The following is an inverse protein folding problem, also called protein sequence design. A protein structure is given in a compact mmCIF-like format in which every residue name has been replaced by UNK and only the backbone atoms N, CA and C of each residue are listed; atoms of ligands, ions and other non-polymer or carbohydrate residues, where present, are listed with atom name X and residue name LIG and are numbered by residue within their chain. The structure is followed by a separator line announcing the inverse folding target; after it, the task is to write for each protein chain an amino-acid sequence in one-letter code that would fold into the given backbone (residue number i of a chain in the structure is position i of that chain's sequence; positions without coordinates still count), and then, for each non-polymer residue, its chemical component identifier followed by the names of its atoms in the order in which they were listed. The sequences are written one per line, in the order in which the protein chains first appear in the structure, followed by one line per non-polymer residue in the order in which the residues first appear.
data_IF_496530220015
#
_entry.id   IF_496530220015
#
_cell.length_a   1.000
_cell.length_b   1.000
_cell.length_c   1.000
_cell.angle_alpha   90.00
_cell.angle_beta   90.00
_cell.angle_gamma   90.00
#
_symmetry.space_group_name_H-M   'P 1'
#
loop_
_entity.id
_entity.type
_entity.pdbx_description
1 polymer ?
#
# COMPACT_ATOMS: atom_id res chain seq x y z
N UNK A 1 -49.33 -20.14 -6.78
CA UNK A 1 -48.63 -18.71 -7.25
C UNK A 1 -48.01 -18.58 -8.06
N UNK A 2 -48.63 -17.71 -8.77
CA UNK A 2 -48.30 -16.41 -9.89
C UNK A 2 -46.86 -15.82 -9.66
N UNK A 3 -45.84 -16.05 -9.72
CA UNK A 3 -44.95 -14.88 -9.55
C UNK A 3 -44.58 -14.27 -11.01
N UNK A 4 -44.63 -13.40 -11.02
CA UNK A 4 -44.19 -12.57 -12.10
C UNK A 4 -43.10 -12.09 -11.81
N UNK A 5 -42.02 -12.14 -12.97
CA UNK A 5 -40.61 -11.71 -13.35
C UNK A 5 -40.38 -10.84 -14.74
N UNK A 6 -39.52 -10.15 -14.26
CA UNK A 6 -38.99 -9.22 -14.89
C UNK A 6 -37.37 -8.60 -15.50
N UNK A 7 -37.14 -8.96 -16.27
CA UNK A 7 -35.77 -8.90 -16.52
C UNK A 7 -35.05 -7.68 -16.87
N UNK A 8 -34.35 -6.62 -16.38
CA UNK A 8 -34.17 -5.33 -16.56
C UNK A 8 -32.37 -5.23 -16.61
N UNK A 9 -31.65 -4.82 -18.02
CA UNK A 9 -29.70 -4.64 -18.18
C UNK A 9 -30.00 -3.05 -18.04
N UNK A 10 -29.05 -2.54 -17.49
CA UNK A 10 -28.21 -0.94 -17.56
C UNK A 10 -27.11 -1.43 -16.84
N UNK A 11 -26.62 0.51 -16.87
CA UNK A 11 -24.92 0.77 -16.03
C UNK A 11 -25.32 1.11 -14.57
N UNK A 12 -25.97 0.95 -14.31
CA UNK A 12 -26.81 1.33 -12.89
C UNK A 12 -27.54 0.55 -11.88
N UNK A 13 -27.49 -0.17 -11.31
CA UNK A 13 -27.70 -1.15 -10.23
C UNK A 13 -28.28 -0.22 -9.60
N UNK A 14 -28.75 0.63 -8.86
CA UNK A 14 -29.98 1.74 -8.24
C UNK A 14 -31.11 2.10 -9.48
N UNK A 15 -30.73 2.11 -10.46
CA UNK A 15 -31.48 2.80 -11.20
C UNK A 15 -32.53 1.44 -12.19
N UNK A 16 -32.03 0.63 -11.87
CA UNK A 16 -32.63 -0.96 -12.17
C UNK A 16 -33.19 -1.39 -11.24
N UNK A 17 -33.10 -0.96 -9.82
CA UNK A 17 -33.89 -1.80 -8.91
C UNK A 17 -35.05 -0.47 -8.89
N UNK A 18 -35.03 0.94 -9.30
CA UNK A 18 -36.19 1.53 -9.37
C UNK A 18 -36.97 1.80 -10.33
N UNK A 19 -36.45 0.81 -11.69
CA UNK A 19 -37.32 0.76 -12.64
C UNK A 19 -38.16 -0.24 -12.47
N UNK A 20 -37.16 -1.75 -11.59
CA UNK A 20 -38.52 -2.85 -11.42
C UNK A 20 -39.33 -2.51 -10.18
N UNK A 21 -39.32 -1.40 -9.16
CA UNK A 21 -40.36 -0.50 -7.93
C UNK A 21 -41.47 -0.05 -9.09
N UNK A 22 -40.99 0.44 -9.86
CA UNK A 22 -41.81 1.38 -11.07
C UNK A 22 -42.78 0.41 -11.92
N UNK A 23 -42.08 -0.94 -12.15
CA UNK A 23 -42.89 -2.18 -13.13
C UNK A 23 -43.88 -2.81 -11.79
N UNK A 24 -43.29 -2.89 -10.86
CA UNK A 24 -44.62 -3.79 -10.14
C UNK A 24 -45.26 -2.83 -9.26
N UNK A 25 -45.37 -1.41 -9.04
CA UNK A 25 -46.09 -0.55 -8.32
C UNK A 25 -45.70 -0.64 -6.77
N UNK A 26 -44.55 -1.61 -6.29
CA UNK A 26 -44.07 -1.60 -4.79
C UNK A 26 -42.91 -1.62 -4.40
N UNK A 27 -42.63 -1.46 -3.11
CA UNK A 27 -41.09 -0.80 -2.58
C UNK A 27 -40.02 -2.71 -3.12
N UNK A 28 -39.13 -1.76 -3.08
CA UNK A 28 -38.18 -2.65 -3.53
C UNK A 28 -37.77 -4.18 -1.98
N UNK A 29 -38.52 -3.70 -0.91
CA UNK A 29 -38.97 -4.69 0.36
C UNK A 29 -39.72 -6.02 -0.03
N UNK A 30 -39.97 -5.93 -0.89
CA UNK A 30 -41.44 -6.89 -1.34
C UNK A 30 -40.81 -7.30 -3.15
N UNK A 31 -39.66 -7.50 -3.61
CA UNK A 31 -38.93 -7.70 -4.81
C UNK A 31 -37.64 -8.52 -4.40
N UNK A 32 -37.66 -9.43 -4.75
CA UNK A 32 -36.97 -10.26 -4.56
C UNK A 32 -35.69 -10.16 -5.54
N UNK A 33 -34.36 -9.69 -6.37
CA UNK A 33 -33.72 -8.55 -7.12
C UNK A 33 -32.24 -10.14 -7.15
N UNK A 34 -32.49 -10.67 -7.99
CA UNK A 34 -30.96 -11.78 -8.57
C UNK A 34 -30.20 -10.78 -9.32
N UNK A 35 -28.64 -10.66 -9.28
CA UNK A 35 -28.27 -10.36 -10.15
C UNK A 35 -27.59 -11.42 -11.30
N UNK A 36 -28.47 -11.55 -12.04
CA UNK A 36 -27.97 -12.87 -12.97
C UNK A 36 -26.73 -12.80 -13.74
N UNK A 37 -26.15 -11.64 -14.19
CA UNK A 37 -24.84 -10.78 -15.19
C UNK A 37 -24.58 -9.79 -14.55
N UNK A 38 -22.99 -9.69 -14.58
CA UNK A 38 -22.06 -8.41 -14.14
C UNK A 38 -21.11 -8.64 -15.32
N UNK A 39 -21.48 -7.53 -16.23
CA UNK A 39 -19.81 -7.18 -17.02
C UNK A 39 -19.37 -6.38 -16.89
N UNK A 40 -17.45 -6.37 -16.56
CA UNK A 40 -16.78 -5.08 -16.90
C UNK A 40 -16.63 -4.89 -18.13
N UNK A 41 -16.84 -3.56 -18.48
CA UNK A 41 -16.07 -3.02 -19.71
C UNK A 41 -15.56 -1.96 -19.69
N UNK A 42 -14.79 -1.51 -20.89
CA UNK A 42 -13.89 -0.23 -20.48
C UNK A 42 -14.28 0.87 -19.96
N UNK A 43 -15.64 1.20 -20.27
CA UNK A 43 -16.65 1.77 -19.79
C UNK A 43 -17.75 2.20 -18.96
N UNK A 44 -17.12 1.03 -17.96
CA UNK A 44 -18.17 1.13 -16.69
C UNK A 44 -18.81 -0.58 -16.24
N UNK A 45 -19.46 -0.75 -15.70
CA UNK A 45 -20.39 -1.87 -15.13
C UNK A 45 -21.24 -2.25 -16.00
N UNK A 46 -22.06 -3.50 -16.49
CA UNK A 46 -23.18 -3.52 -17.28
C UNK A 46 -23.91 -4.29 -16.10
N UNK A 47 -25.37 -4.43 -15.60
CA UNK A 47 -25.97 -5.30 -15.07
C UNK A 47 -26.74 -5.92 -15.65
N UNK A 48 -27.31 -6.95 -15.26
CA UNK A 48 -28.40 -7.52 -15.79
C UNK A 48 -29.09 -8.10 -14.78
N UNK A 49 -30.29 -7.79 -13.98
CA UNK A 49 -31.01 -8.01 -13.03
C UNK A 49 -32.36 -8.56 -13.08
N UNK A 50 -32.73 -9.95 -12.50
CA UNK A 50 -34.22 -10.40 -12.47
C UNK A 50 -34.97 -10.20 -11.14
N UNK A 51 -35.87 -9.48 -11.26
CA UNK A 51 -37.16 -9.41 -10.27
C UNK A 51 -38.05 -10.30 -10.08
N UNK A 52 -38.25 -10.22 -9.34
CA UNK A 52 -39.33 -11.07 -9.17
C UNK A 52 -40.13 -11.05 -7.82
N UNK A 53 -42.07 -10.95 -7.81
CA UNK A 53 -42.69 -10.73 -6.98
C UNK A 53 -43.32 -12.38 -6.41
N UNK A 54 -43.55 -12.67 -5.50
CA UNK A 54 -44.63 -13.23 -5.16
C UNK A 54 -45.70 -13.02 -4.36
N UNK A 55 -47.06 -13.31 -5.74
CA UNK A 55 -48.24 -12.46 -5.47
C UNK A 55 -48.86 -13.62 -3.71
N UNK A 56 -48.98 -12.29 -2.74
CA UNK A 56 -48.83 -12.91 -1.58
C UNK A 56 -50.90 -12.64 -1.62
N UNK A 57 -51.89 -13.79 -1.59
CA UNK A 57 -53.42 -13.68 -1.93
C UNK A 57 -53.79 -12.68 -1.26
N UNK A 58 -52.98 -11.69 0.30
CA UNK A 58 -53.34 -11.06 0.74
C UNK A 58 -53.91 -9.73 0.41
N UNK A 59 -53.03 -9.13 -0.45
CA UNK A 59 -53.28 -8.01 -1.08
C UNK A 59 -54.39 -7.41 -2.19
N UNK A 60 -55.01 -8.50 -2.61
CA UNK A 60 -56.10 -9.22 -3.89
C UNK A 60 -57.40 -8.86 -2.73
N UNK A 61 -57.43 -9.13 -1.71
CA UNK A 61 -58.59 -9.31 -1.13
C UNK A 61 -58.64 -7.57 -0.23
N UNK A 62 -57.75 -6.91 -0.17
CA UNK A 62 -57.44 -5.84 0.69
C UNK A 62 -57.74 -4.41 -0.60
N UNK A 63 -57.61 -4.62 -1.65
CA UNK A 63 -57.80 -3.93 -2.74
C UNK A 63 -59.28 -3.96 -3.37
N UNK A 64 -59.90 -5.05 -3.43
CA UNK A 64 -61.19 -5.37 -3.49
C UNK A 64 -62.35 -4.63 -2.27
N UNK A 65 -61.79 -4.86 -1.13
CA UNK A 65 -62.42 -4.02 -0.05
C UNK A 65 -62.08 -2.69 -0.16
N UNK A 66 -60.98 -1.79 -0.20
CA UNK A 66 -60.69 -0.48 -0.48
C UNK A 66 -62.25 0.12 -1.80
N UNK A 67 -62.38 -0.66 -3.10
CA UNK A 67 -62.69 -0.44 -3.63
C UNK A 67 -64.70 -0.69 -3.93
N UNK A 68 -64.65 -1.41 -2.97
CA UNK A 68 -66.12 -1.63 -2.70
C UNK A 68 -66.49 -0.88 -1.38
N UNK A 69 -65.88 -0.45 -0.42
CA UNK A 69 -66.19 1.02 0.68
C UNK A 69 -65.98 2.64 -0.10
N UNK A 70 -65.06 2.44 -1.58
CA UNK A 70 -65.24 3.46 -2.50
C UNK A 70 -66.47 3.83 -3.24
N UNK A 71 -66.84 2.63 -3.44
CA UNK A 71 -68.26 2.67 -4.50
C UNK A 71 -69.54 2.73 -3.24
N UNK A 72 -69.48 2.50 -2.13
CA UNK A 72 -70.68 2.33 -1.44
C UNK A 72 -70.76 3.86 -1.08
N UNK A 73 -69.46 4.37 -1.27
CA UNK A 73 -69.58 6.23 -0.44
C UNK A 73 -70.01 7.19 -1.68
N UNK A 74 -70.06 6.57 -2.43
CA UNK A 74 -69.94 7.00 -3.87
C UNK A 74 -71.65 7.10 -4.01
N UNK A 75 -72.63 6.27 -4.06
CA UNK A 75 -73.58 5.79 -4.01
C UNK A 75 -74.48 6.63 -3.10
N UNK A 76 -73.90 6.95 -2.08
CA UNK A 76 -74.28 7.72 -1.05
C UNK A 76 -74.83 9.01 -0.80
N UNK A 77 -73.97 9.38 -2.13
CA UNK A 77 -73.73 11.13 -2.34
C UNK A 77 -75.10 11.23 -3.43
N UNK A 78 -75.77 10.36 -3.79
CA UNK A 78 -76.62 10.63 -5.02
C UNK A 78 -78.14 10.25 -4.83
N UNK A 79 -78.30 10.71 -3.71
CA UNK A 79 -79.86 10.05 -2.82
C UNK A 79 -80.64 11.05 -1.84
N UNK A 80 -80.63 12.14 -2.59
CA UNK A 80 -81.64 13.22 -1.69
C UNK A 80 -83.06 12.78 -2.12
N UNK A 81 -84.14 12.21 -0.94
CA UNK A 81 -85.37 12.82 -1.16
C UNK A 81 -86.26 12.06 -0.25
N UNK A 82 -86.64 12.86 0.93
CA UNK A 82 -87.69 12.50 2.26
C UNK A 82 -88.31 11.47 2.07
N UNK A 83 -88.79 10.68 3.11
CA UNK A 83 -89.64 10.69 3.76
C UNK A 83 -90.10 10.26 5.37
N UNK A 84 -90.45 11.05 6.31
CA UNK A 84 -90.57 10.39 7.54
C UNK A 84 -90.98 8.99 7.82
N UNK A 85 -90.50 7.66 8.34
CA UNK A 85 -91.04 7.14 9.14
C UNK A 85 -90.90 6.64 11.10
N UNK A 86 -91.24 6.42 11.94
CA UNK A 86 -90.55 6.37 12.98
C UNK A 86 -89.34 5.01 13.44
N UNK A 87 -88.47 5.09 14.05
CA UNK A 87 -87.60 4.48 13.90
C UNK A 87 -88.00 4.32 15.48
N UNK A 88 -87.88 2.78 15.67
CA UNK A 88 -87.86 2.26 16.70
C UNK A 88 -86.54 1.87 17.52
N UNK A 89 -86.25 2.69 18.87
CA UNK A 89 -84.75 2.50 19.46
C UNK A 89 -84.67 1.11 19.90
N UNK A 90 -84.57 0.17 19.07
CA UNK A 90 -83.59 -1.19 19.42
C UNK A 90 -82.21 -0.51 19.17
N UNK A 91 -81.54 -0.46 20.41
CA UNK A 91 -79.81 -0.35 20.61
C UNK A 91 -79.96 -2.09 20.48
N UNK A 92 -78.71 -2.25 19.47
CA UNK A 92 -78.41 -3.63 18.92
C UNK A 92 -77.31 -3.58 20.11
N UNK A 93 -76.89 -3.53 21.08
CA UNK A 93 -76.11 -3.80 22.02
C UNK A 93 -75.24 -4.80 21.34
N UNK A 94 -74.45 -4.78 20.34
CA UNK A 94 -72.82 -5.44 19.83
C UNK A 94 -72.36 -5.50 21.20
N UNK A 95 -71.85 -7.20 21.54
CA UNK A 95 -70.83 -6.94 22.54
C UNK A 95 -69.32 -6.88 22.13
N UNK A 96 -68.71 -5.29 22.61
CA UNK A 96 -67.85 -5.13 21.61
C UNK A 96 -66.46 -5.83 22.54
N UNK A 97 -66.14 -7.14 22.03
CA UNK A 97 -64.74 -7.77 22.75
C UNK A 97 -64.04 -6.87 22.99
N UNK A 98 -63.78 -6.63 24.15
CA UNK A 98 -62.75 -5.79 24.81
C UNK A 98 -61.27 -6.63 24.86
N UNK A 99 -60.97 -6.22 24.10
CA UNK A 99 -59.22 -6.71 23.77
C UNK A 99 -58.21 -6.04 24.39
N UNK A 100 -57.10 -6.10 24.84
CA UNK A 100 -55.75 -5.92 25.24
C UNK A 100 -54.92 -5.49 24.61
N UNK A 101 -54.26 -4.28 24.19
CA UNK A 101 -52.74 -4.92 23.77
C UNK A 101 -52.30 -5.81 23.69
N UNK A 102 -51.41 -6.65 22.77
CA UNK A 102 -51.11 -7.71 22.27
C UNK A 102 -49.77 -7.36 21.72
N UNK A 103 -48.80 -8.17 22.24
CA UNK A 103 -47.42 -7.92 21.53
C UNK A 103 -46.44 -9.22 21.64
N UNK A 104 -45.95 -9.15 20.40
CA UNK A 104 -44.38 -10.00 20.30
C UNK A 104 -43.25 -9.55 20.41
N UNK A 105 -42.12 -10.35 20.90
CA UNK A 105 -40.56 -10.22 21.18
C UNK A 105 -40.35 -10.95 19.94
N UNK A 106 -39.59 -10.71 19.04
CA UNK A 106 -38.49 -11.69 18.27
C UNK A 106 -37.17 -10.99 18.12
N UNK A 107 -36.24 -11.73 18.17
CA UNK A 107 -34.53 -11.67 18.28
C UNK A 107 -33.77 -12.00 16.67
N UNK A 108 -33.01 -11.05 16.77
CA UNK A 108 -32.38 -11.38 15.66
C UNK A 108 -31.75 -12.52 15.13
N UNK A 109 -31.25 -13.46 14.53
CA UNK A 109 -30.94 -14.28 13.84
C UNK A 109 -29.32 -14.59 14.40
N UNK A 110 -28.85 -13.68 14.21
CA UNK A 110 -27.31 -13.24 15.10
C UNK A 110 -27.16 -12.87 16.45
N UNK A 111 -28.59 -12.70 17.15
CA UNK A 111 -28.62 -12.41 18.61
C UNK A 111 -28.56 -10.98 18.96
N UNK A 112 -28.33 -10.22 17.75
CA UNK A 112 -27.99 -8.86 18.36
C UNK A 112 -28.51 -7.55 18.48
N UNK A 113 -30.23 -8.13 18.40
CA UNK A 113 -30.91 -7.28 18.11
C UNK A 113 -32.59 -7.74 18.39
N UNK A 114 -33.05 -7.45 19.55
CA UNK A 114 -34.19 -7.74 19.69
C UNK A 114 -35.26 -6.69 19.42
N UNK A 115 -36.36 -6.96 18.71
CA UNK A 115 -37.65 -6.52 18.64
C UNK A 115 -38.90 -6.68 19.18
N UNK A 116 -39.60 -5.72 18.82
CA UNK A 116 -41.18 -5.38 19.58
C UNK A 116 -41.91 -5.43 18.43
N UNK A 117 -43.29 -6.20 18.65
CA UNK A 117 -44.45 -5.92 17.60
C UNK A 117 -45.46 -5.56 18.62
N UNK A 118 -46.18 -4.58 18.53
CA UNK A 118 -47.25 -4.15 19.15
C UNK A 118 -48.47 -3.96 18.60
N UNK A 119 -49.98 -5.08 18.90
CA UNK A 119 -51.19 -4.64 18.30
C UNK A 119 -51.45 -3.91 19.42
N UNK A 120 -52.61 -2.87 19.04
CA UNK A 120 -53.44 -1.84 18.93
C UNK A 120 -54.40 -2.63 20.14
N UNK A 121 -54.73 -2.20 21.49
CA UNK A 121 -55.98 -2.52 21.87
C UNK A 121 -57.35 -1.97 21.38
N UNK A 122 -58.65 -2.77 21.42
CA UNK A 122 -59.45 -2.59 21.18
C UNK A 122 -60.58 -2.34 22.48
N UNK A 123 -60.59 -1.41 22.75
CA UNK A 123 -61.58 -0.70 24.15
C UNK A 123 -60.67 -1.50 25.44
N UNK A 124 -59.71 -1.98 25.08
CA UNK A 124 -59.16 -3.02 26.33
C UNK A 124 -57.33 -1.80 26.96
N UNK A 125 -56.94 -2.43 28.03
CA UNK A 125 -55.60 -1.38 28.19
C UNK A 125 -54.82 -1.45 27.39
N UNK A 126 -53.92 -0.70 27.30
CA UNK A 126 -52.86 -0.21 26.49
C UNK A 126 -51.15 -0.69 27.22
N UNK A 127 -50.56 -1.37 26.01
CA UNK A 127 -49.22 -1.69 26.65
C UNK A 127 -48.53 -0.35 27.24
N UNK A 128 -48.04 -0.74 28.77
CA UNK A 128 -47.35 -0.25 29.52
C UNK A 128 -46.03 -0.76 29.59
N UNK A 129 -45.05 0.16 29.98
CA UNK A 129 -43.51 -0.28 30.24
C UNK A 129 -43.24 -1.83 31.18
N UNK A 130 -44.11 -1.61 31.86
CA UNK A 130 -43.81 -3.29 32.49
C UNK A 130 -43.99 -4.15 32.05
N UNK A 131 -45.03 -4.29 31.39
CA UNK A 131 -45.13 -5.20 29.85
C UNK A 131 -43.87 -5.79 28.80
N UNK A 132 -43.33 -4.56 28.51
CA UNK A 132 -42.35 -4.58 27.87
C UNK A 132 -41.36 -5.27 28.40
N UNK A 133 -40.97 -4.86 29.90
CA UNK A 133 -40.22 -5.43 31.19
C UNK A 133 -39.98 -6.73 30.61
N UNK A 134 -41.70 -7.30 31.22
CA UNK A 134 -41.76 -8.44 31.66
C UNK A 134 -41.40 -9.48 30.31
N UNK A 135 -41.63 -9.00 29.08
CA UNK A 135 -41.36 -9.65 27.82
C UNK A 135 -39.85 -9.46 27.94
N UNK A 136 -39.39 -8.88 27.60
CA UNK A 136 -37.94 -8.92 27.91
C UNK A 136 -37.14 -9.77 28.80
N UNK A 137 -37.72 -9.82 29.96
CA UNK A 137 -37.44 -11.09 30.84
C UNK A 137 -37.59 -12.53 30.35
N UNK A 138 -39.22 -12.62 29.93
CA UNK A 138 -39.47 -13.68 29.34
C UNK A 138 -38.84 -14.55 28.12
N UNK A 139 -38.16 -13.66 27.53
CA UNK A 139 -37.05 -13.82 26.43
C UNK A 139 -36.06 -14.00 26.82
N UNK A 140 -35.95 -13.63 28.21
CA UNK A 140 -34.20 -13.74 28.60
C UNK A 140 -33.08 -12.96 28.65
N UNK A 141 -33.92 -11.50 27.75
CA UNK A 141 -33.40 -10.33 27.41
C UNK A 141 -32.93 -9.96 28.70
N UNK A 142 -31.35 -9.76 28.48
CA UNK A 142 -30.74 -9.36 29.54
C UNK A 142 -29.34 -7.93 29.57
N UNK A 143 -29.00 -8.31 28.53
CA UNK A 143 -28.27 -7.00 27.73
C UNK A 143 -28.51 -6.14 26.66
N UNK A 144 -27.86 -4.76 26.70
CA UNK A 144 -27.96 -3.83 25.64
C UNK A 144 -29.86 -3.65 25.20
N UNK A 145 -30.40 -3.74 26.33
CA UNK A 145 -31.80 -2.93 26.41
C UNK A 145 -31.74 -0.98 26.25
N UNK A 146 -32.59 -0.56 25.12
CA UNK A 146 -32.85 0.42 25.08
C UNK A 146 -34.15 1.61 25.69
N UNK A 147 -33.82 2.36 26.79
CA UNK A 147 -34.96 2.46 27.37
C UNK A 147 -35.63 3.74 27.07
N UNK A 148 -34.63 4.54 25.80
CA UNK A 148 -35.17 5.47 25.32
C UNK A 148 -36.11 5.07 24.40
N UNK A 149 -35.88 4.26 23.19
CA UNK A 149 -36.96 3.56 22.43
C UNK A 149 -38.05 2.87 23.24
N UNK A 150 -38.01 2.48 24.36
CA UNK A 150 -39.22 1.84 25.26
C UNK A 150 -40.07 2.59 25.49
N UNK A 151 -39.41 3.73 26.75
CA UNK A 151 -40.11 5.21 26.04
C UNK A 151 -41.06 5.72 25.29
N UNK A 152 -40.02 5.92 24.09
CA UNK A 152 -41.29 5.98 23.09
C UNK A 152 -42.40 5.32 22.54
N UNK A 153 -42.40 4.17 22.36
CA UNK A 153 -43.28 3.05 22.16
C UNK A 153 -44.12 3.98 22.99
N UNK A 154 -44.29 3.10 24.09
CA UNK A 154 -44.96 3.64 25.09
C UNK A 154 -45.91 4.96 25.20
N UNK A 155 -44.96 5.97 25.28
CA UNK A 155 -45.62 7.17 25.35
C UNK A 155 -46.61 7.78 23.85
N UNK A 156 -45.76 7.50 22.87
CA UNK A 156 -45.93 7.76 21.65
C UNK A 156 -47.00 6.74 20.94
N UNK A 157 -47.34 5.82 21.85
CA UNK A 157 -48.00 4.64 21.60
C UNK A 157 -48.16 4.09 20.08
N UNK A 158 -46.66 3.41 19.83
CA UNK A 158 -46.35 3.11 18.82
C UNK A 158 -46.74 1.56 18.18
N UNK A 159 -47.95 1.36 17.44
CA UNK A 159 -48.34 0.18 16.96
C UNK A 159 -48.11 -0.41 15.53
N UNK A 160 -48.26 -1.97 15.17
CA UNK A 160 -48.36 -2.40 13.86
C UNK A 160 -47.02 -1.76 13.19
N UNK A 161 -46.26 -1.94 14.19
CA UNK A 161 -44.49 -1.76 13.84
C UNK A 161 -43.78 -2.63 14.38
N UNK A 162 -42.33 -2.67 14.07
CA UNK A 162 -41.01 -3.69 14.84
C UNK A 162 -40.63 -2.43 15.55
N UNK A 163 -40.09 -2.62 16.61
CA UNK A 163 -39.45 -1.32 17.31
C UNK A 163 -38.19 -1.76 17.91
N UNK A 164 -37.04 -1.64 18.11
CA UNK A 164 -35.80 -1.85 18.59
C UNK A 164 -35.96 -1.46 19.75
N UNK A 165 -36.01 -2.85 20.46
CA UNK A 165 -35.80 -2.58 22.22
C UNK A 165 -34.47 -3.17 23.01
N UNK A 166 -34.04 -3.58 22.12
CA UNK A 166 -32.31 -3.98 22.54
C UNK A 166 -31.47 -4.63 21.71
N UNK A 167 -30.71 -4.06 21.67
CA UNK A 167 -29.18 -4.48 20.71
C UNK A 167 -27.86 -4.09 21.36
N UNK A 168 -27.16 -5.68 20.92
CA UNK A 168 -26.14 -5.70 21.54
C UNK A 168 -25.04 -5.16 21.18
N UNK A 169 -23.93 -5.52 21.65
CA UNK A 169 -22.71 -4.42 21.14
C UNK A 169 -21.44 -5.86 20.52
N UNK A 170 -20.98 -5.58 19.70
CA UNK A 170 -20.71 -6.10 17.96
C UNK A 170 -18.88 -6.57 18.57
N UNK A 171 -18.20 -7.62 19.06
CA UNK A 171 -16.94 -7.58 18.76
C UNK A 171 -16.11 -7.43 18.12
N UNK A 172 -15.03 -6.30 18.22
CA UNK A 172 -14.19 -5.77 17.52
C UNK A 172 -13.52 -6.63 17.26
N UNK A 173 -12.67 -7.10 16.04
CA UNK A 173 -11.27 -8.03 15.84
C UNK A 173 -9.95 -6.83 16.26
N UNK A 174 -9.33 -7.12 16.88
CA UNK A 174 -7.63 -6.40 16.72
C UNK A 174 -6.99 -6.26 15.65
N UNK A 175 -6.43 -5.60 14.87
CA UNK A 175 -5.52 -5.10 13.88
C UNK A 175 -4.33 -6.46 13.79
N UNK A 176 -4.04 -6.68 12.88
CA UNK A 176 -2.56 -7.73 12.20
C UNK A 176 -1.18 -6.42 12.61
N UNK A 177 -0.55 -6.93 13.29
CA UNK A 177 0.93 -6.07 13.15
C UNK A 177 1.55 -6.41 11.92
N UNK A 178 1.76 -4.97 11.44
CA UNK A 178 2.01 -3.94 10.01
C UNK A 178 3.89 -3.95 10.07
N UNK A 179 4.66 -3.78 9.16
CA UNK A 179 6.02 -3.27 8.95
C UNK A 179 5.83 -2.80 8.34
N UNK A 180 6.83 -1.30 8.50
CA UNK A 180 6.80 -0.08 7.20
C UNK A 180 8.29 -0.39 7.17
N UNK A 181 8.66 -0.02 5.88
CA UNK A 181 9.74 -0.04 5.33
C UNK A 181 10.03 1.44 5.33
N UNK A 182 11.52 2.15 5.57
CA UNK A 182 11.31 3.17 5.65
C UNK A 182 12.50 3.67 4.57
N UNK A 183 12.31 2.58 3.46
CA UNK A 183 13.47 2.38 2.33
C UNK A 183 12.12 1.91 0.96
N UNK A 184 12.81 2.94 0.01
CA UNK A 184 11.93 2.47 -1.12
C UNK A 184 12.01 0.62 -1.68
N UNK A 185 11.12 0.04 -1.71
CA UNK A 185 10.73 -1.56 -2.16
C UNK A 185 11.13 -1.89 -3.52
N UNK A 186 10.56 -0.89 -4.20
CA UNK A 186 10.52 -1.12 -5.30
C UNK A 186 11.45 -1.02 -6.31
N UNK A 187 11.82 -1.70 -7.31
CA UNK A 187 12.97 -1.76 -8.55
C UNK A 187 12.25 -0.92 -9.29
N UNK A 188 11.70 0.07 -9.72
CA UNK A 188 11.09 0.90 -10.72
C UNK A 188 12.87 1.93 -11.21
N UNK A 189 13.45 1.87 -11.84
CA UNK A 189 13.73 2.88 -12.61
C UNK A 189 13.64 4.39 -12.64
N UNK A 190 13.77 5.14 -11.54
CA UNK A 190 13.72 6.25 -11.84
C UNK A 190 14.59 6.85 -12.89
N UNK A 191 14.01 7.14 -13.80
CA UNK A 191 15.10 8.35 -14.33
C UNK A 191 15.06 9.85 -13.53
N UNK A 192 16.24 10.22 -13.16
CA UNK A 192 16.12 11.69 -12.91
C UNK A 192 15.87 12.78 -14.44
N UNK A 193 14.97 13.40 -13.68
CA UNK A 193 14.51 14.85 -14.60
C UNK A 193 15.48 16.07 -13.71
N UNK A 194 16.20 16.28 -14.17
CA UNK A 194 16.98 17.64 -14.18
C UNK A 194 15.92 19.05 -14.02
N UNK A 195 16.33 20.07 -13.59
CA UNK A 195 15.26 20.95 -13.43
C UNK A 195 14.95 21.95 -14.45
N UNK A 196 16.27 21.83 -15.85
CA UNK A 196 15.83 22.46 -16.78
C UNK A 196 15.23 21.39 -18.14
N UNK A 197 14.73 19.89 -17.21
CA UNK A 197 13.61 19.56 -18.04
C UNK A 197 14.36 18.39 -19.04
N UNK A 198 15.76 18.19 -18.95
CA UNK A 198 16.64 17.03 -19.65
C UNK A 198 16.25 15.69 -18.50
N UNK A 199 16.62 14.61 -19.64
CA UNK A 199 16.21 13.33 -18.66
C UNK A 199 17.76 12.98 -18.69
N UNK A 200 18.32 12.63 -18.17
CA UNK A 200 19.42 11.48 -17.40
C UNK A 200 19.52 10.57 -17.36
N UNK A 201 19.40 9.43 -18.30
CA UNK A 201 19.09 8.17 -18.70
C UNK A 201 20.32 7.40 -18.18
N UNK A 202 21.09 8.12 -16.97
CA UNK A 202 22.40 7.47 -16.65
C UNK A 202 22.55 7.19 -15.17
N UNK A 203 21.34 8.70 -14.59
CA UNK A 203 21.11 8.72 -12.97
C UNK A 203 19.76 7.42 -12.76
N UNK A 204 19.90 6.10 -12.71
CA UNK A 204 18.89 5.25 -12.22
C UNK A 204 18.73 5.43 -10.75
N UNK A 205 19.54 5.62 -10.25
CA UNK A 205 19.49 5.65 -8.99
C UNK A 205 18.73 4.10 -7.90
N UNK A 206 19.53 3.52 -8.56
CA UNK A 206 19.04 2.05 -8.32
C UNK A 206 19.76 1.57 -6.95
N UNK A 207 20.68 2.39 -6.46
CA UNK A 207 21.41 1.46 -5.10
C UNK A 207 20.90 2.31 -3.95
N UNK A 208 20.07 1.57 -3.10
CA UNK A 208 19.70 2.05 -1.67
C UNK A 208 20.35 2.11 -0.57
N UNK A 209 21.33 3.30 -0.55
CA UNK A 209 22.64 3.42 0.29
C UNK A 209 21.82 3.97 1.91
N UNK A 210 22.54 3.37 2.98
CA UNK A 210 21.95 3.42 4.02
C UNK A 210 23.01 3.65 4.86
N UNK A 211 22.69 4.54 5.98
CA UNK A 211 24.09 5.02 6.72
C UNK A 211 24.15 3.91 8.37
N UNK A 212 25.00 3.50 9.04
CA UNK A 212 25.26 2.75 10.11
C UNK A 212 24.25 3.97 11.27
N UNK A 213 23.05 3.29 12.17
CA UNK A 213 22.40 3.47 12.61
C UNK A 213 21.17 4.56 11.95
N UNK A 214 20.94 4.32 10.82
CA UNK A 214 19.84 4.46 10.21
C UNK A 214 18.63 3.11 10.19
N UNK A 215 17.40 3.55 11.08
CA UNK A 215 16.31 2.88 10.91
C UNK A 215 15.80 2.32 9.41
N UNK A 216 16.09 1.08 9.17
CA UNK A 216 15.30 0.36 8.15
C UNK A 216 14.03 -0.16 7.82
N UNK A 217 13.23 -0.46 9.03
CA UNK A 217 12.08 -0.85 9.37
C UNK A 217 11.32 -0.43 10.52
N UNK A 218 10.22 0.03 10.76
CA UNK A 218 9.31 0.10 12.12
C UNK A 218 7.96 -0.92 11.57
N UNK A 219 8.14 -2.00 13.10
CA UNK A 219 6.76 -2.39 13.27
C UNK A 219 5.37 -1.78 14.16
N UNK A 220 4.25 -1.61 13.34
CA UNK A 220 3.14 -0.97 14.05
C UNK A 220 2.57 -2.81 15.02
N UNK A 221 2.61 -2.95 16.24
CA UNK A 221 1.89 -4.08 17.10
C UNK A 221 0.85 -4.33 16.50
N UNK A 222 0.47 -5.17 16.79
CA UNK A 222 -1.17 -6.15 16.85
C UNK A 222 -1.63 -5.85 17.72
N UNK A 223 -3.11 -5.29 17.33
CA UNK A 223 -3.91 -4.51 19.09
C UNK A 223 -4.61 -5.62 19.20
N UNK A 224 -5.30 -5.79 20.37
CA UNK A 224 -6.30 -7.03 21.07
C UNK A 224 -6.91 -6.70 20.29
N UNK A 225 -8.35 -8.04 20.14
CA UNK A 225 -9.64 -7.49 19.77
C UNK A 225 -10.34 -7.15 21.36
N UNK A 226 -11.44 -6.86 20.72
CA UNK A 226 -12.31 -6.27 22.13
C UNK A 226 -14.01 -7.23 22.32
N UNK A 227 -13.85 -8.08 23.04
CA UNK A 227 -15.34 -8.73 22.86
C UNK A 227 -16.50 -8.32 23.30
N UNK A 228 -17.01 -8.87 22.59
CA UNK A 228 -18.67 -8.10 22.08
C UNK A 228 -19.45 -8.64 23.33
N UNK A 229 -21.12 -8.63 23.45
CA UNK A 229 -21.90 -8.63 23.97
C UNK A 229 -23.09 -9.01 23.50
N UNK A 230 -24.13 -9.74 23.16
CA UNK A 230 -25.63 -10.17 22.68
C UNK A 230 -26.42 -9.90 23.35
N UNK A 231 -27.72 -9.73 23.24
CA UNK A 231 -28.48 -8.94 23.92
C UNK A 231 -29.06 -10.42 24.90
N UNK A 232 -28.74 -10.83 24.72
CA UNK A 232 -28.88 -12.36 26.41
C UNK A 232 -27.92 -12.28 26.93
N UNK A 233 -26.56 -11.29 26.84
CA UNK A 233 -25.49 -11.26 27.39
C UNK A 233 -24.36 -12.29 27.93
N UNK A 234 -24.23 -12.75 26.45
CA UNK A 234 -23.42 -13.90 25.99
C UNK A 234 -22.37 -13.15 25.46
N UNK A 235 -20.89 -13.45 25.98
CA UNK A 235 -19.98 -12.86 25.55
C UNK A 235 -19.61 -13.27 24.17
N UNK A 236 -19.73 -12.09 23.31
CA UNK A 236 -18.70 -12.55 21.48
C UNK A 236 -17.52 -12.35 21.51
N UNK A 237 -17.14 -13.49 21.48
CA UNK A 237 -15.46 -13.61 21.19
C UNK A 237 -14.86 -12.20 20.26
N UNK A 238 -13.95 -11.55 20.17
CA UNK A 238 -12.99 -11.15 19.39
C UNK A 238 -11.97 -11.60 19.12
N UNK A 239 -11.78 -11.61 17.73
CA UNK A 239 -9.73 -11.85 17.42
C UNK A 239 -8.72 -10.75 17.85
N UNK A 240 -7.86 -11.55 18.63
CA UNK A 240 -6.45 -10.78 18.26
C UNK A 240 -5.94 -10.64 17.09
N UNK A 241 -5.46 -9.64 16.58
CA UNK A 241 -4.17 -9.22 15.92
C UNK A 241 -3.44 -10.38 15.72
N UNK A 242 -3.04 -10.67 14.38
CA UNK A 242 -1.83 -11.17 14.28
C UNK A 242 -0.72 -10.71 14.73
N UNK A 243 0.55 -11.27 15.39
CA UNK A 243 1.86 -10.86 15.37
C UNK A 243 2.49 -11.16 14.67
N UNK A 244 3.23 -10.37 13.84
CA UNK A 244 4.97 -10.76 12.68
C UNK A 244 5.41 -10.87 13.86
N UNK A 245 6.96 -11.05 13.18
CA UNK A 245 8.25 -11.03 13.98
C UNK A 245 8.78 -10.18 12.62
N UNK A 246 10.02 -9.22 13.42
CA UNK A 246 10.96 -8.39 12.50
C UNK A 246 11.82 -9.16 11.40
N UNK A 247 11.53 -8.87 9.81
CA UNK A 247 12.59 -9.40 9.09
C UNK A 247 14.02 -9.25 8.87
N UNK A 248 14.68 -9.76 10.47
CA UNK A 248 16.35 -9.30 10.54
C UNK A 248 16.98 -9.94 9.39
N UNK A 249 17.60 -9.57 8.82
CA UNK A 249 18.82 -10.21 7.87
C UNK A 249 20.37 -10.05 8.47
N UNK A 250 21.10 -10.12 7.34
CA UNK A 250 22.55 -9.61 7.72
C UNK A 250 22.81 -7.92 8.16
N UNK A 251 23.80 -7.90 9.27
CA UNK A 251 24.41 -6.67 9.53
C UNK A 251 22.91 -5.56 9.58
N UNK A 252 22.24 -6.00 10.12
CA UNK A 252 21.25 -5.11 11.27
C UNK A 252 20.62 -5.71 12.58
N UNK A 253 20.00 -5.05 13.12
CA UNK A 253 19.47 -5.48 14.50
C UNK A 253 18.59 -4.91 15.32
N UNK A 254 17.42 -5.30 15.78
CA UNK A 254 15.94 -5.12 15.99
C UNK A 254 16.47 -3.97 17.51
N UNK A 255 15.75 -3.05 17.87
CA UNK A 255 15.80 -2.37 19.01
C UNK A 255 15.30 -3.05 20.15
N UNK A 256 15.32 -2.41 21.13
CA UNK A 256 15.02 -3.18 22.67
C UNK A 256 13.86 -3.78 22.58
N UNK A 257 13.09 -2.60 22.16
CA UNK A 257 11.60 -2.52 22.37
C UNK A 257 10.94 -3.54 21.16
N UNK A 258 11.96 -3.68 20.22
CA UNK A 258 11.67 -5.05 19.46
C UNK A 258 10.87 -4.25 17.98
N UNK A 259 10.53 -2.76 18.01
CA UNK A 259 9.63 -2.13 17.12
C UNK A 259 10.22 -1.82 15.41
N UNK A 260 11.54 -1.72 16.48
CA UNK A 260 12.76 -0.96 14.70
C UNK A 260 13.58 -1.74 14.71
N UNK A 261 13.87 -1.38 13.02
CA UNK A 261 15.42 -2.03 12.75
C UNK A 261 16.15 -1.52 12.32
N UNK A 262 17.29 -1.58 12.68
CA UNK A 262 18.28 -0.52 12.38
C UNK A 262 20.14 -0.93 12.18
N UNK A 263 20.44 -0.63 10.93
CA UNK A 263 21.51 -1.19 10.56
C UNK A 263 22.29 -0.81 11.11
N UNK A 264 23.50 -2.15 11.30
CA UNK A 264 24.82 -1.95 11.99
C UNK A 264 25.93 -1.22 11.31
N UNK A 265 25.96 -1.36 9.87
CA UNK A 265 27.18 -0.88 8.75
C UNK A 265 26.36 -0.11 8.14
N UNK A 266 27.25 0.69 7.26
CA UNK A 266 27.38 1.68 6.56
C UNK A 266 27.04 0.57 4.83
N UNK A 267 25.85 1.06 3.90
CA UNK A 267 25.76 0.35 2.64
C UNK A 267 24.65 -0.12 2.15
N UNK A 268 24.21 -0.71 0.92
CA UNK A 268 22.97 -1.34 0.40
C UNK A 268 22.18 -1.78 1.49
N UNK A 269 21.09 -1.47 1.52
CA UNK A 269 20.03 -2.11 1.65
C UNK A 269 19.27 -2.84 1.27
N UNK A 270 19.02 -4.19 1.31
CA UNK A 270 18.32 -5.21 0.35
C UNK A 270 17.51 -5.99 1.01
N UNK A 271 16.46 -6.57 0.40
CA UNK A 271 15.44 -7.70 1.04
C UNK A 271 15.79 -8.99 0.31
N UNK A 272 16.34 -10.02 0.87
CA UNK A 272 16.71 -11.18 0.37
C UNK A 272 16.15 -12.22 1.50
N UNK A 273 15.69 -13.15 0.87
CA UNK A 273 14.63 -14.39 1.20
C UNK A 273 13.53 -13.93 2.32
N UNK A 274 12.75 -12.81 2.25
CA UNK A 274 11.95 -11.76 2.81
C UNK A 274 12.92 -11.50 4.08
N UNK A 275 13.72 -11.15 4.45
CA UNK A 275 14.51 -10.28 5.28
C UNK A 275 15.28 -9.35 5.10
N UNK A 276 15.47 -8.16 5.57
CA UNK A 276 16.31 -6.64 5.20
C UNK A 276 17.91 -7.11 5.78
N UNK A 277 18.57 -6.87 4.74
CA UNK A 277 19.94 -7.30 5.00
C UNK A 277 20.41 -5.57 4.70
N UNK A 278 21.97 -5.55 5.17
CA UNK A 278 22.67 -4.31 4.90
C UNK A 278 23.81 -5.06 3.99
N UNK A 279 24.36 -4.75 2.99
CA UNK A 279 26.20 -5.10 2.48
C UNK A 279 26.90 -4.19 2.42
N UNK A 280 27.60 -4.07 2.60
CA UNK A 280 29.24 -3.41 2.74
C UNK A 280 29.77 -2.75 1.37
N UNK A 281 29.27 -4.46 0.43
CA UNK A 281 29.43 -4.12 -0.69
C UNK A 281 28.97 -4.08 -1.90
N UNK A 282 28.76 -3.13 -2.76
CA UNK A 282 27.99 -3.10 -3.57
C UNK A 282 28.87 -4.24 -5.24
N UNK A 283 28.17 -4.80 -5.83
CA UNK A 283 28.56 -5.35 -6.78
C UNK A 283 27.84 -5.82 -8.41
N UNK A 284 28.20 -4.96 -9.03
CA UNK A 284 27.74 -5.46 -10.33
C UNK A 284 28.11 -6.24 -11.40
N UNK A 285 27.36 -7.31 -11.48
CA UNK A 285 27.59 -9.03 -12.41
C UNK A 285 28.39 -8.95 -13.88
N UNK A 286 27.65 -7.60 -14.69
CA UNK A 286 28.32 -7.24 -15.60
C UNK A 286 28.78 -5.80 -16.16
N UNK A 287 28.27 -5.27 -17.24
CA UNK A 287 29.13 -3.75 -17.15
C UNK A 287 28.14 -2.97 -16.77
N UNK A 288 29.03 -1.66 -16.27
CA UNK A 288 28.64 -0.06 -15.80
C UNK A 288 28.42 -0.06 -17.22
N UNK A 289 26.94 0.34 -18.36
CA UNK A 289 26.69 0.75 -19.23
C UNK A 289 24.93 1.39 -18.77
N UNK A 290 24.48 1.53 -19.90
CA UNK A 290 23.05 1.96 -19.98
C UNK A 290 21.92 1.39 -18.91
N UNK A 291 21.93 0.24 -18.93
CA UNK A 291 21.26 -0.72 -17.79
C UNK A 291 21.96 -0.67 -16.57
N UNK A 292 22.59 -0.31 -16.27
CA UNK A 292 23.39 -0.13 -14.99
C UNK A 292 23.43 1.71 -14.29
N UNK A 293 23.69 2.69 -15.35
CA UNK A 293 23.97 3.59 -15.12
C UNK A 293 25.01 4.31 -14.25
N UNK A 294 25.09 5.03 -13.90
CA UNK A 294 26.04 5.86 -13.07
C UNK A 294 25.95 5.05 -11.55
N UNK A 295 27.44 5.18 -10.82
CA UNK A 295 27.09 4.52 -9.39
C UNK A 295 27.87 5.42 -8.51
N UNK A 296 26.49 5.91 -7.13
CA UNK A 296 27.20 6.47 -6.14
C UNK A 296 26.82 5.55 -5.47
N UNK A 297 28.17 5.17 -4.18
CA UNK A 297 28.26 3.77 -3.02
C UNK A 297 28.70 4.15 -1.73
N UNK A 298 28.22 4.32 -0.85
CA UNK A 298 29.09 4.47 0.25
C UNK A 298 30.35 3.47 0.90
N UNK A 299 30.54 2.38 0.16
CA UNK A 299 30.98 1.38 0.22
C UNK A 299 31.62 0.93 -0.81
N UNK A 300 32.21 -0.34 -0.67
CA UNK A 300 32.91 -0.51 -1.64
C UNK A 300 32.67 -1.40 -2.90
N UNK A 301 33.07 -1.18 -4.41
CA UNK A 301 32.37 -0.94 -5.74
C UNK A 301 33.05 -1.78 -6.12
N UNK A 302 32.17 -3.16 -6.96
CA UNK A 302 33.02 -4.44 -7.40
C UNK A 302 32.33 -4.33 -8.82
N UNK A 303 33.18 -4.74 -9.92
CA UNK A 303 32.58 -4.72 -11.21
C UNK A 303 33.27 -5.70 -12.12
N UNK A 304 32.40 -6.90 -12.21
CA UNK A 304 33.32 -7.97 -13.06
C UNK A 304 32.97 -7.83 -14.36
N UNK A 305 32.54 -6.93 -14.95
CA UNK A 305 32.45 -6.58 -16.50
C UNK A 305 33.45 -5.47 -16.42
N UNK A 306 32.95 -4.38 -17.98
CA UNK A 306 33.62 -3.30 -18.41
C UNK A 306 32.95 -2.28 -17.59
N UNK A 307 33.74 -0.69 -17.49
CA UNK A 307 33.24 0.07 -17.39
C UNK A 307 33.04 1.18 -18.53
N UNK A 308 31.57 1.25 -19.58
CA UNK A 308 31.81 1.87 -20.61
C UNK A 308 32.00 3.60 -20.74
N UNK A 309 32.20 3.67 -21.84
CA UNK A 309 32.34 5.55 -21.98
C UNK A 309 31.35 6.21 -21.30
N UNK A 310 32.01 7.14 -20.44
CA UNK A 310 30.69 8.31 -20.29
C UNK A 310 30.03 7.82 -18.97
N UNK A 311 30.46 7.11 -18.74
CA UNK A 311 29.54 6.68 -17.38
C UNK A 311 30.77 7.70 -15.84
N UNK A 312 29.80 7.31 -14.57
CA UNK A 312 30.87 7.73 -13.56
C UNK A 312 30.65 6.42 -12.45
N UNK A 313 31.77 6.33 -11.51
CA UNK A 313 31.58 5.74 -10.91
C UNK A 313 32.07 6.10 -9.40
N UNK A 314 31.39 6.78 -8.55
CA UNK A 314 31.60 7.86 -7.33
C UNK A 314 31.56 6.42 -5.89
N UNK A 315 32.87 6.26 -5.09
CA UNK A 315 32.94 4.93 -4.08
C UNK A 315 33.46 5.64 -2.88
N UNK A 316 32.90 5.77 -1.45
CA UNK A 316 33.36 5.69 -0.39
C UNK A 316 34.33 5.38 0.29
N UNK A 317 34.57 4.28 -0.69
CA UNK A 317 35.40 2.82 -0.02
C UNK A 317 36.30 2.65 -1.54
N UNK A 318 37.24 1.25 -1.58
CA UNK A 318 37.70 0.65 -2.62
C UNK A 318 36.66 0.78 -3.94
N UNK A 319 37.44 0.66 -5.16
CA UNK A 319 36.72 0.70 -6.64
C UNK A 319 37.68 -0.81 -6.90
N UNK A 320 36.73 -1.75 -7.66
CA UNK A 320 37.69 -3.03 -8.49
C UNK A 320 36.89 -3.64 -9.40
N UNK A 321 37.32 -3.39 -10.95
CA UNK A 321 37.30 -3.51 -11.94
C UNK A 321 38.32 -4.79 -12.64
N UNK A 322 36.86 -5.92 -13.06
CA UNK A 322 37.91 -6.96 -13.67
C UNK A 322 38.29 -6.97 -14.87
N UNK A 323 37.44 -5.79 -16.06
CA UNK A 323 37.12 -5.91 -17.32
C UNK A 323 37.93 -4.35 -17.41
N UNK A 324 38.03 -4.27 -18.42
CA UNK A 324 38.39 -2.54 -19.07
C UNK A 324 37.74 -1.65 -18.49
N UNK A 325 38.20 -0.43 -18.01
CA UNK A 325 37.44 1.32 -18.04
C UNK A 325 37.90 1.93 -19.35
N UNK A 326 36.71 2.39 -19.74
CA UNK A 326 36.97 2.83 -21.33
C UNK A 326 36.30 4.29 -21.46
N UNK A 327 37.26 5.58 -21.48
CA UNK A 327 37.03 6.69 -21.31
C UNK A 327 35.85 7.20 -19.80
N UNK A 328 35.69 6.40 -19.30
CA UNK A 328 35.05 6.74 -18.20
C UNK A 328 35.65 7.42 -16.69
N UNK A 329 34.87 7.95 -15.93
CA UNK A 329 35.60 8.17 -14.75
C UNK A 329 35.33 7.68 -13.25
N UNK A 330 36.28 7.53 -12.72
CA UNK A 330 35.89 6.83 -11.28
C UNK A 330 36.58 7.75 -10.27
N UNK A 331 35.76 7.68 -9.18
CA UNK A 331 36.52 8.49 -7.89
C UNK A 331 36.37 7.61 -6.93
N UNK A 332 37.10 7.38 -6.07
CA UNK A 332 37.63 6.53 -5.17
C UNK A 332 37.87 7.55 -3.17
N UNK A 333 37.22 6.97 -2.51
CA UNK A 333 37.72 7.75 -1.37
C UNK A 333 39.23 6.45 -0.69
N UNK A 334 38.85 4.99 -1.33
CA UNK A 334 39.90 4.34 -1.07
C UNK A 334 40.69 4.25 -2.34
N UNK A 335 41.09 2.70 -2.79
CA UNK A 335 42.20 2.48 -3.43
C UNK A 335 41.26 1.92 -5.43
N UNK A 336 41.82 2.32 -6.23
CA UNK A 336 41.27 1.62 -7.57
C UNK A 336 42.11 0.84 -8.00
N UNK A 337 41.49 -0.70 -8.00
CA UNK A 337 42.19 -1.73 -8.75
C UNK A 337 41.64 -2.60 -9.82
N UNK A 338 42.33 -2.18 -10.96
CA UNK A 338 42.03 -2.49 -12.24
C UNK A 338 42.82 -3.87 -12.33
N UNK A 339 42.14 -4.85 -12.74
CA UNK A 339 42.58 -5.87 -13.01
C UNK A 339 42.91 -6.25 -14.77
N UNK A 340 42.75 -5.56 -15.50
CA UNK A 340 43.31 -4.89 -16.74
C UNK A 340 43.90 -3.77 -17.09
N UNK A 341 42.80 -2.65 -16.96
CA UNK A 341 43.45 -1.02 -17.36
C UNK A 341 42.51 -0.06 -17.63
N UNK A 342 42.71 1.17 -18.10
CA UNK A 342 42.37 1.92 -18.43
C UNK A 342 42.42 2.63 -19.83
N UNK A 343 41.37 2.21 -20.73
CA UNK A 343 41.46 2.99 -22.39
C UNK A 343 40.97 3.98 -22.52
N UNK A 344 41.37 5.39 -22.22
CA UNK A 344 40.26 6.48 -21.83
C UNK A 344 39.65 7.86 -22.67
N UNK A 345 40.03 7.01 -23.75
CA UNK A 345 40.16 8.16 -25.04
C UNK A 345 40.00 9.42 -25.15
N UNK A 346 41.19 10.27 -24.07
CA UNK A 346 41.22 11.46 -23.91
C UNK A 346 40.06 12.01 -22.74
N UNK A 347 39.31 11.04 -22.18
CA UNK A 347 37.68 11.54 -21.62
C UNK A 347 38.17 10.62 -19.86
N UNK A 348 38.97 10.00 -20.16
CA UNK A 348 38.59 8.50 -19.22
C UNK A 348 39.95 9.53 -17.70
N UNK A 349 38.75 9.68 -16.66
CA UNK A 349 39.79 10.10 -15.59
C UNK A 349 39.49 8.77 -14.02
N UNK A 350 40.21 8.60 -13.93
CA UNK A 350 41.04 8.30 -12.18
C UNK A 350 41.52 8.85 -10.94
N UNK A 351 40.53 8.59 -10.21
CA UNK A 351 40.81 9.82 -8.41
C UNK A 351 40.54 9.05 -7.46
N UNK A 352 41.58 8.65 -7.25
CA UNK A 352 41.80 8.02 -5.46
C UNK A 352 42.98 8.47 -4.65
N UNK A 353 41.93 8.21 -3.44
CA UNK A 353 42.64 8.42 -2.04
C UNK A 353 43.45 7.60 -1.75
N UNK A 354 43.52 6.65 -2.15
CA UNK A 354 44.59 5.23 -1.78
C UNK A 354 45.46 5.24 -2.94
N UNK A 355 46.05 3.66 -3.07
CA UNK A 355 46.59 3.05 -4.15
C UNK A 355 45.93 3.03 -5.46
N UNK A 356 46.66 3.32 -6.53
CA UNK A 356 45.63 2.83 -8.05
C UNK A 356 46.98 1.51 -8.67
N UNK A 357 46.31 0.36 -8.84
CA UNK A 357 46.69 -0.55 -9.36
C UNK A 357 46.03 -1.30 -10.52
N UNK A 358 46.81 -0.91 -11.53
CA UNK A 358 45.97 -1.04 -13.21
C UNK A 358 47.48 -1.96 -13.97
N UNK A 359 47.19 -2.62 -15.14
CA UNK A 359 47.25 -2.92 -16.08
C UNK A 359 48.31 -2.22 -17.34
N UNK A 360 47.64 -0.95 -17.37
CA UNK A 360 48.03 -0.12 -18.25
C UNK A 360 47.07 0.95 -18.04
N UNK A 361 47.39 1.75 -18.50
CA UNK A 361 47.29 3.17 -18.69
C UNK A 361 47.49 3.90 -19.56
N UNK A 362 46.01 4.31 -20.50
CA UNK A 362 46.07 4.79 -22.10
C UNK A 362 45.14 6.25 -21.60
N UNK A 363 46.16 7.08 -22.75
CA UNK A 363 44.62 8.32 -23.01
C UNK A 363 44.47 9.02 -21.74
N UNK A 364 44.58 8.54 -20.66
CA UNK A 364 43.67 9.13 -19.68
C UNK A 364 44.56 10.24 -18.72
N UNK A 365 43.59 10.63 -17.39
CA UNK A 365 44.02 11.53 -16.67
C UNK A 365 43.84 10.84 -15.10
N UNK A 366 44.88 10.58 -14.76
CA UNK A 366 45.15 10.24 -13.24
C UNK A 366 45.49 10.45 -12.13
N UNK A 367 44.82 10.75 -10.87
CA UNK A 367 45.36 11.26 -9.88
C UNK A 367 45.33 10.22 -8.70
N UNK A 368 46.18 9.82 -7.50
CA UNK A 368 46.61 9.29 -6.52
C UNK A 368 47.24 9.60 -5.66
N UNK A 369 46.41 9.84 -4.44
CA UNK A 369 47.69 9.89 -3.08
C UNK A 369 48.22 9.27 -2.75
N UNK A 370 48.21 8.01 -2.87
CA UNK A 370 48.75 6.30 -2.58
C UNK A 370 49.44 6.59 -3.47
N UNK A 371 50.54 5.14 -3.74
CA UNK A 371 51.11 4.63 -5.19
C UNK A 371 50.46 4.23 -6.06
N UNK A 372 51.44 4.11 -7.36
CA UNK A 372 50.67 3.74 -8.28
C UNK A 372 51.62 2.80 -8.79
N UNK A 373 50.90 1.32 -9.15
CA UNK A 373 50.91 0.55 -9.35
C UNK A 373 50.93 -0.06 -10.86
N UNK A 374 51.65 0.15 -11.86
CA UNK A 374 51.05 -0.56 -13.60
C UNK A 374 52.36 -0.99 -13.86
N UNK A 375 51.59 -1.96 -15.54
CA UNK A 375 53.03 -2.39 -16.49
C UNK A 375 53.12 -1.73 -17.60
N UNK A 376 52.47 -0.20 -18.04
CA UNK A 376 52.05 0.50 -18.96
C UNK A 376 51.97 1.86 -19.09
N UNK A 377 52.26 3.18 -19.34
CA UNK A 377 51.66 4.59 -18.73
C UNK A 377 51.90 5.20 -20.70
N UNK A 378 50.99 4.99 -21.37
CA UNK A 378 50.75 5.45 -22.51
C UNK A 378 49.87 7.17 -22.77
N UNK A 379 50.66 7.85 -23.47
CA UNK A 379 49.81 9.16 -23.80
C UNK A 379 48.73 9.81 -22.13
N UNK A 380 49.43 9.55 -21.26
CA UNK A 380 48.83 10.13 -20.29
C UNK A 380 49.09 11.64 -19.09
N UNK A 381 48.12 11.97 -18.20
CA UNK A 381 48.68 12.58 -17.60
C UNK A 381 48.52 12.16 -15.84
N UNK A 382 49.31 11.43 -15.27
CA UNK A 382 49.84 10.89 -14.05
C UNK A 382 50.30 11.73 -13.32
N UNK A 383 49.29 11.78 -11.63
CA UNK A 383 49.75 12.71 -10.86
C UNK A 383 49.83 11.46 -9.82
N UNK A 384 50.80 10.88 -8.97
CA UNK A 384 51.07 9.89 -8.16
C UNK A 384 51.62 10.73 -6.24
N UNK A 385 51.11 10.70 -5.48
CA UNK A 385 51.20 11.14 -4.27
C UNK A 385 52.34 10.42 -3.33
N UNK A 386 53.03 9.59 -4.12
CA UNK A 386 54.04 8.89 -3.15
C UNK A 386 54.83 8.55 -4.42
N UNK A 387 54.95 6.54 -4.54
CA UNK A 387 55.94 6.04 -5.69
C UNK A 387 55.18 5.62 -7.03
N UNK A 388 55.44 5.84 -7.92
CA UNK A 388 55.09 5.22 -9.51
C UNK A 388 55.63 3.87 -9.47
N UNK A 389 55.16 2.91 -9.80
CA UNK A 389 55.77 1.56 -10.55
C UNK A 389 55.65 1.23 -11.32
N UNK A 390 56.27 1.40 -12.79
CA UNK A 390 55.85 0.70 -14.07
C UNK A 390 56.36 0.06 -14.30
N UNK A 391 56.25 -1.39 -14.03
CA UNK A 391 56.85 -2.69 -13.75
C UNK A 391 56.08 -3.42 -14.76
N UNK A 392 56.55 -4.77 -15.41
CA UNK A 392 56.13 -5.46 -16.25
C UNK A 392 56.42 -5.92 -17.51
N UNK A 393 56.12 -6.59 -18.07
CA UNK A 393 56.72 -7.13 -19.13
C UNK A 393 57.35 -5.99 -19.92
N UNK A 394 56.33 -5.13 -20.69
CA UNK A 394 57.19 -3.90 -20.77
C UNK A 394 57.68 -2.84 -20.58
N UNK A 395 57.24 -2.42 -19.02
CA UNK A 395 57.71 -1.66 -18.06
C UNK A 395 57.71 -0.19 -18.60
N UNK A 396 56.84 0.51 -19.14
CA UNK A 396 57.09 1.27 -20.32
C UNK A 396 56.09 2.93 -20.08
N UNK A 397 56.86 3.90 -19.89
CA UNK A 397 56.22 5.22 -19.88
C UNK A 397 56.50 6.34 -21.24
N UNK A 398 55.85 6.37 -21.85
CA UNK A 398 55.58 7.17 -23.19
C UNK A 398 53.95 7.76 -23.58
N UNK A 399 55.10 9.32 -23.65
CA UNK A 399 53.59 10.08 -24.21
C UNK A 399 53.42 10.87 -22.50
N UNK A 400 52.76 12.18 -22.26
CA UNK A 400 52.32 12.82 -21.41
C UNK A 400 52.97 13.37 -20.49
N UNK A 401 52.51 13.36 -19.84
CA UNK A 401 52.71 14.41 -18.25
C UNK A 401 52.85 13.08 -17.06
N UNK A 402 53.78 13.11 -16.33
CA UNK A 402 54.22 12.27 -15.07
C UNK A 402 54.85 13.07 -14.40
N UNK A 403 53.74 13.02 -13.18
CA UNK A 403 54.25 13.81 -11.94
C UNK A 403 54.22 13.45 -10.60
N UNK A 404 55.72 13.07 -9.40
CA UNK A 404 55.35 11.83 -8.76
C UNK A 404 55.95 12.81 -7.96
N UNK A 405 55.39 12.71 -6.14
CA UNK A 405 56.55 12.89 -5.08
C UNK A 405 57.87 12.55 -5.09
N UNK A 406 57.83 11.17 -4.22
CA UNK A 406 58.82 10.65 -4.24
C UNK A 406 59.65 9.37 -4.90
N UNK A 407 59.15 8.97 -5.58
CA UNK A 407 60.25 8.14 -6.35
C UNK A 407 59.20 7.38 -7.57
N UNK A 408 59.99 7.63 -9.13
CA UNK A 408 59.61 6.70 -10.50
C UNK A 408 60.55 5.61 -10.48
N UNK A 409 60.24 4.24 -10.75
CA UNK A 409 60.45 2.86 -11.25
C UNK A 409 60.08 2.67 -12.22
N UNK A 410 60.99 2.57 -13.32
CA UNK A 410 60.17 2.24 -14.55
C UNK A 410 61.85 1.48 -15.52
N UNK A 411 61.45 0.98 -16.38
CA UNK A 411 62.04 0.10 -17.64
C UNK A 411 62.35 1.06 -18.45
N UNK A 412 61.55 1.75 -19.31
CA UNK A 412 61.59 2.66 -20.36
C UNK A 412 60.45 3.70 -20.33
N UNK A 413 61.78 4.94 -20.42
CA UNK A 413 61.26 6.20 -20.67
C UNK A 413 60.91 6.81 -21.72
N UNK A 414 60.40 7.23 -22.43
CA UNK A 414 60.03 7.88 -23.84
C UNK A 414 60.08 6.86 -25.00
N UNK A 415 60.29 7.41 -26.16
CA UNK A 415 60.35 6.73 -27.84
C UNK A 415 60.66 6.86 -28.12
N UNK A 416 62.03 5.60 -29.14
CA UNK A 416 62.86 5.93 -30.10
C UNK A 416 62.06 7.08 -31.51
N UNK A 417 60.58 6.82 -31.42
CA UNK A 417 59.84 8.14 -31.91
C UNK A 417 59.34 9.14 -31.60
N UNK A 418 60.35 10.05 -30.74
CA UNK A 418 60.20 11.40 -30.47
C UNK A 418 59.00 12.05 -29.97
N UNK A 419 58.07 10.91 -29.34
CA UNK A 419 57.03 11.14 -28.24
C UNK A 419 57.17 11.93 -26.92
N UNK A 420 56.82 13.15 -27.14
CA UNK A 420 57.38 13.80 -26.01
C UNK A 420 56.65 13.20 -24.89
N UNK A 421 57.31 13.06 -23.53
CA UNK A 421 56.92 12.67 -22.27
C UNK A 421 57.54 13.64 -21.26
N UNK A 422 57.13 14.04 -20.79
CA UNK A 422 57.50 14.90 -19.41
C UNK A 422 57.95 14.24 -18.46
N UNK A 423 58.84 14.27 -17.30
CA UNK A 423 58.50 13.50 -15.90
C UNK A 423 59.06 14.69 -15.26
N UNK A 424 58.33 14.61 -14.23
CA UNK A 424 58.97 15.38 -12.86
C UNK A 424 58.76 14.64 -11.52
N UNK A 425 59.69 14.59 -10.74
CA UNK A 425 59.92 13.95 -9.40
C UNK A 425 60.21 15.13 -8.68
N UNK A 426 59.93 15.03 -7.39
CA UNK A 426 59.72 15.43 -6.27
C UNK A 426 59.23 16.50 -6.23
N UNK A 427 58.07 16.71 -6.42
CA UNK A 427 57.13 17.63 -6.43
C UNK A 427 55.61 16.76 -5.87
N UNK A 428 54.98 17.77 -4.37
CA UNK A 428 54.10 17.55 -4.32
C UNK A 428 52.95 18.07 -4.98
N UNK A 429 51.76 17.19 -5.73
CA UNK A 429 50.82 17.55 -6.37
C UNK A 429 49.85 18.70 -5.79
N UNK A 430 49.54 17.78 -4.30
CA UNK A 430 48.54 19.13 -3.65
C UNK A 430 49.39 20.00 -3.32
N UNK A 431 50.48 20.39 -3.14
CA UNK A 431 51.41 21.74 -2.66
C UNK A 431 50.63 22.80 -3.83
N UNK A 432 51.36 21.96 -4.95
CA UNK A 432 51.44 23.08 -6.83
C UNK A 432 49.91 23.23 -6.58
N UNK A 433 49.09 22.77 -6.83
CA UNK A 433 47.38 22.88 -6.72
C UNK A 433 47.21 24.30 -5.83
N UNK A 434 47.59 24.66 -4.59
CA UNK A 434 47.19 25.78 -3.92
C UNK A 434 47.89 27.08 -4.18
N UNK A 435 48.75 26.75 -5.39
CA UNK A 435 50.12 28.35 -4.91
C UNK A 435 49.43 28.31 -7.21
N UNK A 436 48.89 27.77 -7.70
CA UNK A 436 48.45 28.39 -9.13
C UNK A 436 47.09 28.24 -8.77
#
# INVERSE_FOLDING_TARGET
MVTSTVILEGKNLERLISEAEAHFKTSKDFIKIEVIEEKKTLFGKHYKISATIEDNDKYNSLSEIINNIENDLKTAETGNNAQNSAIDDNEIDIPIEVIDSKYEVTVSADLMEAYIYVHPPVGGRQLDKEDVYKALEEKNIKSGILNDEIDKLVNERIYNSRVLIAKGKPAINGEDAKIEYKFNISQDKKVFIADDGRVDYKELSLIKNVNKGEILATMIPSTKGTNGENVYGKEIKAKDGKQIKMPKGKNVEVSEDGLQLISLIDGEVKIVDNKISVFPVYTVQGNVDNSTGNIRFIGKVVIKGNVLTGFTIDADDDVEVFGVVEGAVINSRGSIILHRGIQGMNKGKLVCEGDLIAKFIENSNVYAKGNIQTDAIMHSTVYCGKKLEVQGRKGLIVGGEIKVSDEIKAKIIGSPMATITEVEVGVNPDVRKKYD
#
